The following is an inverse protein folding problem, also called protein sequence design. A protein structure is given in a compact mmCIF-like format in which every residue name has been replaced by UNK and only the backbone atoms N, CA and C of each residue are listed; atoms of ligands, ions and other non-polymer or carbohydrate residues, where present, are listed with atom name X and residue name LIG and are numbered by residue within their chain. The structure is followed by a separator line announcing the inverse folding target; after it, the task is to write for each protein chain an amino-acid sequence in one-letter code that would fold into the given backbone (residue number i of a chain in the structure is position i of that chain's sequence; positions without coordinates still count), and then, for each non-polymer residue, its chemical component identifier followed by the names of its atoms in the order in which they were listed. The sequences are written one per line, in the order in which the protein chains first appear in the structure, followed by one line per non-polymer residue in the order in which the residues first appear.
data_IF_395647547571
#
_entry.id   IF_395647547571
#
_cell.length_a   1.000
_cell.length_b   1.000
_cell.length_c   1.000
_cell.angle_alpha   90.00
_cell.angle_beta   90.00
_cell.angle_gamma   90.00
#
_symmetry.space_group_name_H-M   'P 1'
#
loop_
_entity.id
_entity.type
_entity.pdbx_description
1 polymer ?
#
# COMPACT_ATOMS: atom_id res chain seq x y z
N UNK A 1 -43.12 22.49 -26.95
CA UNK A 1 -42.96 20.70 -25.76
C UNK A 1 -41.98 19.97 -26.34
N UNK A 2 -41.98 19.67 -26.92
CA UNK A 2 -41.13 18.74 -28.32
C UNK A 2 -39.55 18.90 -27.61
N UNK A 3 -38.83 20.38 -27.91
CA UNK A 3 -37.95 20.59 -27.78
C UNK A 3 -37.31 20.75 -26.25
N UNK A 4 -38.00 20.81 -25.30
CA UNK A 4 -37.90 20.75 -23.68
C UNK A 4 -37.95 19.52 -23.59
N UNK A 5 -38.58 18.82 -23.81
CA UNK A 5 -38.33 17.06 -23.62
C UNK A 5 -36.79 16.39 -24.32
N UNK A 6 -36.85 17.04 -25.56
CA UNK A 6 -35.27 16.57 -25.69
C UNK A 6 -33.93 17.26 -24.83
N UNK A 7 -33.89 18.68 -24.31
CA UNK A 7 -33.25 18.88 -23.90
C UNK A 7 -33.23 18.71 -22.06
N UNK A 8 -34.16 18.12 -21.72
CA UNK A 8 -34.07 17.28 -20.45
C UNK A 8 -33.73 15.96 -20.33
N UNK A 9 -33.80 14.83 -21.86
CA UNK A 9 -32.93 13.86 -21.63
C UNK A 9 -32.06 14.08 -21.99
N UNK A 10 -31.23 14.93 -22.86
CA UNK A 10 -30.26 15.27 -22.93
C UNK A 10 -29.48 15.68 -21.55
N UNK A 11 -29.67 16.36 -20.77
CA UNK A 11 -29.13 16.93 -19.27
C UNK A 11 -29.13 15.35 -18.94
N UNK A 12 -30.31 14.65 -18.36
CA UNK A 12 -30.18 13.19 -17.84
C UNK A 12 -29.42 12.55 -17.97
N UNK A 13 -28.83 12.27 -19.72
CA UNK A 13 -27.84 11.66 -20.12
C UNK A 13 -26.50 11.95 -19.60
N UNK A 14 -26.51 13.28 -19.43
CA UNK A 14 -25.06 13.08 -19.07
C UNK A 14 -24.64 13.45 -17.64
N UNK A 15 -25.68 12.79 -16.58
CA UNK A 15 -25.57 13.17 -15.22
C UNK A 15 -24.99 11.65 -15.33
N UNK A 16 -25.51 10.57 -16.04
CA UNK A 16 -24.98 9.28 -16.39
C UNK A 16 -23.04 8.65 -16.43
N UNK A 17 -22.47 9.69 -16.60
CA UNK A 17 -21.11 9.57 -16.43
C UNK A 17 -20.71 9.68 -15.22
N UNK A 18 -20.78 8.60 -14.88
CA UNK A 18 -20.91 8.18 -13.24
C UNK A 18 -18.90 8.08 -13.21
N UNK A 19 -18.18 8.98 -12.65
CA UNK A 19 -17.18 8.62 -12.23
C UNK A 19 -16.71 7.04 -12.40
N UNK A 20 -15.65 6.67 -13.39
CA UNK A 20 -14.89 5.68 -12.82
C UNK A 20 -14.05 5.74 -11.81
N UNK A 21 -14.63 4.99 -11.04
CA UNK A 21 -13.41 5.03 -9.63
C UNK A 21 -12.02 4.13 -9.79
N UNK A 22 -11.24 4.37 -9.87
CA UNK A 22 -9.68 4.44 -10.49
C UNK A 22 -8.99 3.46 -9.10
N UNK A 23 -9.26 2.68 -8.98
CA UNK A 23 -8.32 1.56 -7.81
C UNK A 23 -7.51 1.97 -7.94
N UNK A 24 -6.64 2.56 -7.29
CA UNK A 24 -5.42 3.02 -6.85
C UNK A 24 -4.39 1.92 -7.27
N UNK A 25 -4.75 0.62 -6.11
CA UNK A 25 -3.96 -0.79 -5.95
C UNK A 25 -3.47 -1.21 -7.82
N UNK A 26 -4.59 -0.43 -8.98
CA UNK A 26 -4.17 -1.19 -10.15
C UNK A 26 -3.11 -0.73 -11.15
N UNK A 27 -2.42 -1.16 -11.81
CA UNK A 27 -1.26 -0.71 -12.84
C UNK A 27 -2.28 0.12 -14.13
N UNK A 28 -1.46 0.36 -14.86
CA UNK A 28 -1.96 1.02 -16.32
C UNK A 28 -2.88 0.36 -16.83
N UNK A 29 -2.39 -1.27 -17.08
CA UNK A 29 -3.24 -2.71 -17.63
C UNK A 29 -4.47 -3.09 -17.03
N UNK A 30 -4.73 -2.33 -15.61
CA UNK A 30 -5.76 -2.65 -14.93
C UNK A 30 -5.89 -3.58 -13.85
N UNK A 31 -4.48 -4.25 -13.71
CA UNK A 31 -4.11 -5.81 -12.66
C UNK A 31 -3.73 -5.02 -11.74
N UNK A 32 -3.98 -6.15 -10.83
CA UNK A 32 -3.48 -5.64 -9.16
C UNK A 32 -1.63 -5.42 -9.20
N UNK A 33 -1.22 -4.56 -8.83
CA UNK A 33 0.48 -3.93 -8.77
C UNK A 33 0.81 -5.08 -8.09
N UNK A 34 0.63 -6.05 -7.25
CA UNK A 34 1.55 -7.09 -6.92
C UNK A 34 1.38 -8.44 -7.79
N UNK A 35 0.35 -8.47 -8.40
CA UNK A 35 0.28 -9.58 -9.44
C UNK A 35 0.97 -9.31 -10.49
N UNK A 36 1.02 -8.12 -11.40
CA UNK A 36 2.03 -8.11 -11.78
C UNK A 36 3.26 -7.84 -11.93
N UNK A 37 3.62 -8.09 -10.41
CA UNK A 37 5.19 -8.33 -10.33
C UNK A 37 5.35 -10.03 -9.55
N UNK A 38 4.84 -11.01 -9.75
CA UNK A 38 4.32 -11.75 -9.35
C UNK A 38 5.47 -13.18 -9.90
N UNK A 39 6.60 -13.84 -9.33
CA UNK A 39 7.23 -15.24 -9.34
C UNK A 39 6.62 -16.00 -9.45
N UNK A 40 6.98 -17.46 -10.49
CA UNK A 40 6.74 -19.02 -9.91
C UNK A 40 7.92 -19.32 -9.14
N UNK A 41 8.79 -18.38 -9.20
CA UNK A 41 10.41 -19.18 -8.25
C UNK A 41 10.98 -18.07 -8.39
N UNK A 42 11.95 -17.88 -6.67
CA UNK A 42 12.64 -17.02 -6.63
C UNK A 42 14.48 -17.66 -6.80
N UNK A 43 15.29 -16.95 -7.10
CA UNK A 43 16.65 -17.36 -7.09
C UNK A 43 16.67 -18.35 -6.29
N UNK A 44 18.00 -19.48 -6.28
CA UNK A 44 18.30 -20.12 -5.07
C UNK A 44 19.21 -19.87 -4.68
N UNK A 45 19.81 -18.61 -5.29
CA UNK A 45 21.24 -18.18 -4.97
C UNK A 45 21.33 -16.86 -4.07
N UNK A 46 20.34 -17.03 -3.14
CA UNK A 46 19.83 -15.81 -2.19
C UNK A 46 20.90 -16.04 -0.65
N UNK A 47 21.53 -14.80 -0.57
CA UNK A 47 22.58 -14.24 0.72
C UNK A 47 22.32 -13.35 1.34
N UNK A 48 21.44 -12.65 1.56
CA UNK A 48 20.67 -11.68 2.51
C UNK A 48 19.11 -12.01 2.66
N UNK A 49 18.78 -12.08 3.41
CA UNK A 49 17.50 -12.33 3.99
C UNK A 49 17.20 -11.46 5.20
N UNK A 50 16.48 -10.74 5.23
CA UNK A 50 15.68 -9.91 6.07
C UNK A 50 13.94 -9.68 6.05
N UNK A 51 13.85 -9.60 7.18
CA UNK A 51 12.19 -9.03 7.71
C UNK A 51 11.92 -7.70 8.50
N UNK A 52 11.18 -7.04 7.49
CA UNK A 52 10.97 -5.69 7.71
C UNK A 52 9.84 -5.19 8.43
N UNK A 53 9.62 -5.18 9.90
CA UNK A 53 8.39 -4.28 10.30
C UNK A 53 8.10 -2.63 9.87
N UNK A 54 7.16 -2.12 9.02
CA UNK A 54 6.45 -1.00 9.02
C UNK A 54 5.24 -0.70 9.56
N UNK A 55 5.35 0.06 10.65
CA UNK A 55 4.23 0.82 11.06
C UNK A 55 3.18 1.30 10.46
N UNK A 56 1.63 1.53 10.54
CA UNK A 56 0.87 1.67 9.77
C UNK A 56 0.10 2.56 10.97
N UNK A 57 -1.13 3.84 10.40
CA UNK A 57 -2.07 4.11 11.17
C UNK A 57 -2.98 3.85 10.41
N UNK A 58 -3.85 3.07 10.53
CA UNK A 58 -5.49 3.47 9.63
C UNK A 58 -6.39 4.97 10.79
N UNK A 59 -5.56 4.96 11.72
CA UNK A 59 -6.44 5.91 12.35
C UNK A 59 -5.29 6.61 13.40
N UNK A 60 -5.76 7.96 14.05
CA UNK A 60 -4.48 8.61 14.72
C UNK A 60 -6.04 9.34 15.81
N UNK A 61 -5.39 9.58 17.11
CA UNK A 61 -5.96 10.55 17.80
C UNK A 61 -6.00 11.94 17.67
N UNK A 62 -6.85 12.62 17.75
CA UNK A 62 -6.54 14.21 17.56
C UNK A 62 -7.40 14.70 19.18
N UNK A 63 -7.10 15.60 19.15
CA UNK A 63 -7.45 16.60 20.68
C UNK A 63 -8.05 15.60 21.87
N UNK A 64 -8.06 14.64 22.21
CA UNK A 64 -9.20 14.03 23.23
C UNK A 64 -8.46 12.32 22.83
N UNK A 65 -8.59 11.46 23.83
CA UNK A 65 -8.35 10.09 24.01
C UNK A 65 -9.79 9.46 22.76
N UNK A 66 -10.68 9.84 22.80
CA UNK A 66 -12.21 9.75 22.28
C UNK A 66 -12.60 10.18 20.85
N UNK A 67 -11.82 11.20 20.35
CA UNK A 67 -11.97 11.89 19.02
C UNK A 67 -10.70 11.23 18.07
N UNK A 68 -10.82 10.86 16.76
CA UNK A 68 -9.81 9.83 16.31
C UNK A 68 -9.86 10.66 14.41
N UNK A 69 -8.75 10.60 13.95
CA UNK A 69 -9.32 10.81 12.72
C UNK A 69 -8.84 9.41 11.48
N UNK A 70 -9.22 9.57 10.29
CA UNK A 70 -9.18 8.29 9.82
C UNK A 70 -7.79 8.87 8.73
N UNK A 71 -7.68 8.11 8.62
CA UNK A 71 -5.96 8.16 7.60
C UNK A 71 -6.10 7.15 6.44
N UNK A 72 -5.63 7.90 4.82
CA UNK A 72 -5.49 7.00 4.31
C UNK A 72 -4.46 6.53 4.06
N UNK A 73 -3.26 5.04 3.92
CA UNK A 73 -2.45 4.46 4.08
C UNK A 73 -1.64 4.27 2.88
N UNK A 74 -0.51 4.72 2.70
CA UNK A 74 0.38 3.46 1.67
C UNK A 74 1.61 2.97 2.18
N UNK A 75 1.58 2.04 1.92
CA UNK A 75 3.21 1.11 1.89
C UNK A 75 3.83 1.06 0.61
N UNK A 76 4.86 1.78 1.20
CA UNK A 76 5.53 2.22 -0.54
C UNK A 76 6.93 1.30 -0.01
N UNK A 77 7.04 0.35 -1.20
CA UNK A 77 8.43 -0.76 -1.03
C UNK A 77 9.20 0.07 -2.43
N UNK A 78 10.29 0.12 -1.88
CA UNK A 78 11.69 0.42 -2.82
C UNK A 78 12.80 -0.36 -2.72
N UNK A 79 13.21 -0.30 -4.27
CA UNK A 79 14.30 -1.32 -4.02
C UNK A 79 15.63 -0.17 -4.57
N UNK A 80 16.01 0.39 -3.82
CA UNK A 80 17.02 1.24 -3.67
C UNK A 80 18.73 1.06 -4.50
N UNK A 81 19.06 -0.50 -4.86
CA UNK A 81 20.08 -1.11 -5.32
C UNK A 81 19.91 -0.23 -6.92
N UNK A 82 21.41 0.05 -7.70
CA UNK A 82 20.89 0.53 -8.80
C UNK A 82 20.79 -0.92 -10.02
N UNK A 83 21.76 -1.92 -9.22
CA UNK A 83 21.99 -3.26 -10.14
C UNK A 83 21.34 -4.36 -9.83
N UNK A 84 21.04 -4.56 -8.62
CA UNK A 84 20.28 -5.77 -8.15
C UNK A 84 18.99 -5.77 -7.37
N UNK A 85 17.94 -7.21 -8.02
CA UNK A 85 16.92 -7.02 -7.63
C UNK A 85 16.96 -7.68 -6.23
N UNK A 86 15.20 -7.23 -5.56
CA UNK A 86 14.90 -7.91 -4.72
C UNK A 86 14.16 -8.63 -4.51
N UNK A 87 13.48 -9.30 -3.92
CA UNK A 87 12.40 -10.77 -4.01
C UNK A 87 11.84 -10.36 -2.83
N UNK A 88 10.87 -9.99 -2.61
CA UNK A 88 9.47 -10.08 -1.82
C UNK A 88 8.86 -11.57 -1.62
N UNK A 89 8.73 -12.40 -0.65
CA UNK A 89 7.88 -13.25 -0.66
C UNK A 89 6.80 -13.54 0.39
N UNK A 90 6.24 -12.25 1.28
CA UNK A 90 5.47 -12.38 1.75
C UNK A 90 5.33 -10.83 2.31
N UNK A 91 3.49 -10.30 2.26
CA UNK A 91 3.76 -9.34 2.91
C UNK A 91 2.09 -8.87 3.66
N UNK A 92 2.78 -9.45 5.15
CA UNK A 92 1.81 -9.95 6.01
C UNK A 92 1.45 -7.66 6.89
N UNK A 93 -0.36 -8.02 6.80
CA UNK A 93 -1.02 -7.18 7.28
C UNK A 93 -1.77 -7.37 8.93
N UNK A 94 -1.57 -6.91 10.17
CA UNK A 94 -1.67 -6.92 11.39
C UNK A 94 -2.36 -5.87 11.94
N UNK A 95 -3.47 -5.99 12.74
CA UNK A 95 -4.38 -4.82 13.23
C UNK A 95 -3.18 -4.58 14.68
N UNK A 96 -4.29 -3.59 15.82
CA UNK A 96 -3.28 -2.99 16.58
C UNK A 96 -3.24 -3.72 18.04
N UNK A 97 -4.23 -5.35 17.55
CA UNK A 97 -4.35 -6.22 18.48
C UNK A 97 -2.79 -7.42 18.79
N UNK A 98 -2.49 -7.17 17.36
CA UNK A 98 -1.36 -8.29 16.63
C UNK A 98 -2.23 -9.51 15.53
N UNK A 99 -3.21 -9.18 15.76
CA UNK A 99 -4.12 -10.17 14.87
C UNK A 99 -3.64 -10.06 13.48
N UNK A 100 -3.14 -11.02 12.42
CA UNK A 100 -3.02 -10.65 11.30
C UNK A 100 -4.49 -10.74 10.58
N UNK A 101 -4.79 -9.41 9.44
CA UNK A 101 -5.68 -9.69 9.02
C UNK A 101 -5.71 -9.64 7.34
N UNK A 102 -4.44 -9.18 6.76
CA UNK A 102 -4.65 -9.86 5.33
C UNK A 102 -2.87 -10.22 5.14
N UNK A 103 -2.86 -11.50 4.18
CA UNK A 103 -1.33 -11.63 3.92
C UNK A 103 -1.74 -11.16 2.37
N UNK A 104 -1.05 -10.11 1.62
CA UNK A 104 -1.23 -9.52 0.17
C UNK A 104 -0.33 -10.56 -0.89
N UNK A 105 0.27 -11.28 -0.81
CA UNK A 105 1.01 -12.39 -1.77
C UNK A 105 0.81 -13.54 -1.46
N UNK A 106 0.21 -14.19 -2.61
CA UNK A 106 -0.10 -15.20 -2.83
C UNK A 106 1.50 -16.15 -4.01
N UNK A 107 2.42 -15.10 -3.95
CA UNK A 107 3.51 -15.76 -4.84
C UNK A 107 4.55 -14.62 -4.71
N UNK A 108 5.92 -15.34 -4.61
CA UNK A 108 6.81 -13.89 -4.45
C UNK A 108 6.67 -12.87 -5.75
N UNK A 109 7.21 -11.66 -5.41
CA UNK A 109 7.28 -10.94 -5.97
C UNK A 109 8.67 -9.99 -6.52
N UNK A 110 9.12 -9.77 -7.59
CA UNK A 110 10.19 -9.28 -7.71
C UNK A 110 10.06 -7.54 -7.86
N UNK A 111 11.16 -6.82 -6.96
CA UNK A 111 11.56 -5.44 -7.64
C UNK A 111 12.80 -5.53 -8.19
N UNK A 112 12.35 -5.04 -9.23
CA UNK A 112 13.91 -4.87 -10.14
C UNK A 112 14.71 -3.67 -9.59
N UNK A 113 16.07 -3.22 -10.34
CA UNK A 113 16.93 -2.10 -9.57
C UNK A 113 16.19 -1.09 -10.00
N UNK A 114 16.15 0.23 -8.92
CA UNK A 114 15.58 1.23 -8.52
C UNK A 114 13.80 1.22 -9.01
N UNK A 115 13.07 0.18 -8.95
CA UNK A 115 11.73 -0.03 -8.69
C UNK A 115 10.90 -0.10 -7.60
N UNK A 116 10.16 0.61 -7.63
CA UNK A 116 9.26 0.90 -6.41
C UNK A 116 7.59 0.69 -7.00
N UNK A 117 7.04 0.18 -5.50
CA UNK A 117 5.71 -0.34 -5.76
C UNK A 117 4.84 -0.03 -4.66
N UNK A 118 3.67 0.86 -4.85
CA UNK A 118 3.08 1.45 -3.37
C UNK A 118 1.63 0.81 -3.79
N UNK A 119 1.28 0.25 -2.36
CA UNK A 119 -0.06 -0.52 -2.30
C UNK A 119 -0.77 0.93 -0.66
N UNK A 120 -1.96 1.11 -1.45
CA UNK A 120 -2.76 2.01 -0.74
C UNK A 120 -4.04 1.47 0.01
N UNK A 121 -3.73 1.70 1.40
CA UNK A 121 -5.38 1.10 2.27
C UNK A 121 -6.12 2.59 1.90
N UNK A 122 -7.74 2.26 2.10
CA UNK A 122 -8.57 3.45 1.82
C UNK A 122 -8.62 3.77 3.24
N UNK A 123 -8.92 5.27 3.43
CA UNK A 123 -9.20 5.91 4.68
C UNK A 123 -10.85 5.50 5.46
N UNK A 124 -11.45 4.35 4.59
CA UNK A 124 -12.78 4.03 5.07
C UNK A 124 -12.24 2.51 5.79
N UNK A 125 -10.81 2.46 5.93
CA UNK A 125 -10.30 1.10 6.16
C UNK A 125 -9.88 1.10 7.59
N UNK A 126 -10.91 0.75 8.88
CA UNK A 126 -10.15 1.17 10.15
C UNK A 126 -9.68 -0.41 10.47
N UNK A 127 -9.89 -1.60 9.94
CA UNK A 127 -9.50 -3.10 10.38
C UNK A 127 -7.85 -2.91 11.02
N UNK A 128 -7.15 -2.03 10.57
CA UNK A 128 -5.99 -1.69 11.36
C UNK A 128 -5.86 -1.29 12.78
N UNK A 129 -6.50 -0.27 12.89
CA UNK A 129 -6.40 0.81 13.85
C UNK A 129 -5.35 1.58 14.18
N UNK A 130 -4.74 2.23 15.28
CA UNK A 130 -3.80 2.97 15.69
C UNK A 130 -2.71 2.28 16.10
N UNK A 131 -2.34 1.18 15.64
CA UNK A 131 -0.53 0.02 16.06
C UNK A 131 -0.69 -0.85 14.86
N UNK A 132 -1.73 -0.41 13.73
CA UNK A 132 -1.60 -1.41 12.50
C UNK A 132 -0.17 -1.46 12.00
N UNK A 133 0.32 -2.45 11.25
CA UNK A 133 1.64 -3.03 10.59
C UNK A 133 1.35 -3.70 9.91
N UNK A 134 2.77 -3.33 8.99
CA UNK A 134 3.03 -4.72 8.03
C UNK A 134 4.05 -5.40 8.02
N UNK A 135 4.67 -6.31 8.34
CA UNK A 135 5.58 -7.44 8.42
C UNK A 135 5.78 -7.89 6.93
N UNK A 136 7.16 -7.10 5.90
CA UNK A 136 7.26 -7.30 5.06
C UNK A 136 8.70 -8.37 5.05
N UNK A 137 8.96 -9.83 4.37
CA UNK A 137 9.83 -10.66 3.94
C UNK A 137 9.95 -10.53 2.78
N UNK A 138 11.58 -10.22 3.07
CA UNK A 138 12.43 -10.22 2.07
C UNK A 138 13.40 -10.66 1.59
N UNK A 139 14.30 -10.92 0.72
CA UNK A 139 15.63 -11.27 0.13
C UNK A 139 16.54 -10.89 -0.85
N UNK A 140 17.89 -10.98 -0.96
CA UNK A 140 18.15 -10.65 -2.21
C UNK A 140 19.91 -11.55 -2.61
N UNK A 141 20.27 -11.48 -3.61
CA UNK A 141 21.41 -12.04 -4.31
C UNK A 141 22.37 -11.13 -3.95
N UNK A 142 22.47 -10.09 -3.12
CA UNK A 142 23.59 -9.48 -2.72
C UNK A 142 23.20 -9.12 -1.50
N UNK A 143 24.77 -8.50 -0.91
CA UNK A 143 24.47 -8.11 0.59
C UNK A 143 24.94 -6.47 0.91
N UNK A 144 24.75 -6.18 -0.30
CA UNK A 144 24.92 -4.17 -0.36
C UNK A 144 23.61 -3.81 -0.77
N UNK A 145 22.40 -4.21 -0.86
CA UNK A 145 21.20 -4.35 -0.61
C UNK A 145 20.50 -3.52 0.20
N UNK A 146 20.14 -2.18 0.35
CA UNK A 146 19.41 -1.40 1.48
C UNK A 146 18.02 -1.19 1.09
N UNK A 147 16.90 -2.11 0.85
CA UNK A 147 15.66 -1.38 0.26
C UNK A 147 15.20 -0.61 1.59
N UNK A 148 14.08 0.33 0.71
CA UNK A 148 13.28 1.64 1.88
C UNK A 148 11.80 0.89 1.75
N UNK A 149 11.62 0.26 2.85
CA UNK A 149 10.05 0.44 3.19
C UNK A 149 9.33 1.71 3.79
N UNK A 150 8.16 2.23 3.30
CA UNK A 150 7.99 2.94 4.41
C UNK A 150 6.54 3.41 3.92
N UNK A 151 5.99 3.63 5.09
CA UNK A 151 4.51 4.08 5.49
C UNK A 151 4.31 5.63 5.54
N UNK A 152 3.12 5.89 4.61
CA UNK A 152 2.54 7.46 4.43
C UNK A 152 1.14 7.40 4.55
N UNK A 153 0.96 8.55 5.62
CA UNK A 153 0.04 8.76 6.35
C UNK A 153 -0.72 9.97 5.82
N UNK A 154 -1.77 10.38 5.04
CA UNK A 154 -2.39 11.22 4.62
C UNK A 154 -3.88 11.15 5.20
N UNK A 155 -4.50 12.42 5.90
CA UNK A 155 -5.98 12.50 6.09
C UNK A 155 -6.09 14.13 5.52
N UNK A 156 -7.07 14.58 4.87
CA UNK A 156 -8.03 15.81 4.41
C UNK A 156 -9.19 15.85 4.87
N UNK A 157 -9.19 15.44 6.14
CA UNK A 157 -10.12 15.55 6.91
C UNK A 157 -11.14 16.49 7.66
N UNK A 158 -12.17 17.32 7.12
CA UNK A 158 -12.45 18.86 7.52
C UNK A 158 -11.11 20.16 7.35
N UNK A 159 -10.78 20.62 8.15
CA UNK A 159 -9.72 21.67 7.33
C UNK A 159 -8.38 21.72 7.37
N UNK A 160 -8.21 20.11 8.31
CA UNK A 160 -6.90 20.30 8.54
C UNK A 160 -6.14 18.79 8.04
N UNK A 161 -5.42 19.47 7.23
CA UNK A 161 -4.44 18.59 6.34
C UNK A 161 -3.31 17.86 7.25
N UNK A 162 -3.05 16.28 7.50
CA UNK A 162 -2.04 15.52 8.45
C UNK A 162 -1.48 14.95 7.34
N UNK A 163 -0.14 15.30 7.50
CA UNK A 163 0.56 13.78 6.82
C UNK A 163 1.67 13.65 7.64
N UNK A 164 1.77 12.06 7.66
CA UNK A 164 3.51 11.98 7.84
C UNK A 164 4.05 10.86 7.51
N UNK A 165 5.33 10.22 7.64
CA UNK A 165 5.86 9.25 7.23
C UNK A 165 6.46 8.10 8.19
N UNK A 166 6.60 6.75 8.15
CA UNK A 166 7.00 6.02 9.10
C UNK A 166 8.31 5.17 8.43
N UNK A 167 9.12 4.46 9.08
CA UNK A 167 10.05 3.88 8.26
C UNK A 167 10.26 2.50 8.79
N UNK A 168 10.44 1.55 7.65
CA UNK A 168 10.59 0.36 8.30
C UNK A 168 11.38 -0.20 9.16
N UNK A 169 11.87 -0.98 10.39
CA UNK A 169 13.16 -1.47 10.43
C UNK A 169 13.07 -2.89 10.87
N UNK A 170 14.39 -3.40 10.08
CA UNK A 170 14.71 -4.63 10.65
C UNK A 170 14.30 -5.11 11.85
N UNK A 171 13.52 -6.89 11.73
CA UNK A 171 13.31 -7.55 13.43
C UNK A 171 13.71 -8.55 12.51
N UNK A 172 14.84 -9.03 11.38
CA UNK A 172 15.44 -9.99 11.76
C UNK A 172 16.16 -10.74 13.20
N UNK A 173 15.97 -11.77 13.17
CA UNK A 173 16.70 -12.04 14.58
C UNK A 173 18.13 -12.13 14.22
N UNK A 174 19.59 -11.45 14.83
CA UNK A 174 20.81 -11.36 14.54
C UNK A 174 21.16 -12.56 15.39
#
# INVERSE_FOLDING_TARGET
MKKTTILTILFLTILLTSCIEKNQNLNFAGEDKFSALELEKIPENLVLNDTTYVPIYSDIYNETKDTRFNLTATLSLRNTSLNHSIYITSIEYYNSSGKKIKEYLNKPIVLKAMQSVEYVIEENDTSGGTGANFVITWSANNKDVAPIFEGIMISTNGQQGISFTTKGVSISRK
#
